data_IF_287299985660
#
_entry.id   IF_287299985660
#
_cell.length_a   1.000
_cell.length_b   1.000
_cell.length_c   1.000
_cell.angle_alpha   90.00
_cell.angle_beta   90.00
_cell.angle_gamma   90.00
#
_symmetry.space_group_name_H-M   'P 1'
#
loop_
_entity.id
_entity.type
_entity.pdbx_description
1 polymer ?
#
# COMPACT_ATOMS: atom_id res chain seq x y z
N UNK A 1 -31.46 31.11 -4.52
CA UNK A 1 -30.81 29.64 -5.03
C UNK A 1 -30.30 29.36 -3.97
N UNK A 2 -30.34 28.13 -3.51
CA UNK A 2 -30.06 27.11 -2.47
C UNK A 2 -28.94 27.02 -1.74
N UNK A 3 -28.58 27.50 -0.78
CA UNK A 3 -27.48 27.69 0.38
C UNK A 3 -27.87 26.08 1.15
N UNK A 4 -28.97 25.51 0.40
CA UNK A 4 -29.33 24.00 1.44
C UNK A 4 -28.73 22.47 1.30
N UNK A 5 -28.50 22.57 -0.67
CA UNK A 5 -27.60 21.64 -1.36
C UNK A 5 -26.18 20.65 -0.83
N UNK A 6 -25.49 21.44 0.36
CA UNK A 6 -24.56 20.82 0.89
C UNK A 6 -25.00 20.28 1.58
N UNK A 7 -26.35 20.01 2.38
CA UNK A 7 -26.60 19.14 3.49
C UNK A 7 -27.39 17.44 3.63
N UNK A 8 -27.51 18.02 1.95
CA UNK A 8 -28.37 16.91 1.59
C UNK A 8 -28.14 14.97 1.11
N UNK A 9 -27.15 15.16 1.71
CA UNK A 9 -26.80 13.51 1.64
C UNK A 9 -26.43 12.85 2.51
N UNK A 10 -26.97 11.97 2.92
CA UNK A 10 -26.85 11.17 4.21
C UNK A 10 -25.62 10.02 4.48
N UNK A 11 -25.34 10.19 5.72
CA UNK A 11 -23.46 9.43 5.97
C UNK A 11 -23.13 8.43 5.03
N UNK A 12 -24.53 7.69 4.79
CA UNK A 12 -24.19 6.14 4.40
C UNK A 12 -24.01 6.22 3.09
N UNK A 13 -24.42 7.34 2.49
CA UNK A 13 -24.23 7.64 1.19
C UNK A 13 -22.65 8.30 0.58
N UNK A 14 -21.31 8.98 1.93
CA UNK A 14 -20.95 9.60 1.44
C UNK A 14 -19.70 8.29 1.93
N UNK A 15 -20.28 7.37 3.27
CA UNK A 15 -19.42 6.44 3.42
C UNK A 15 -19.16 5.33 1.94
N UNK A 16 -20.08 5.35 1.22
CA UNK A 16 -20.32 4.40 -0.16
C UNK A 16 -19.12 5.14 -0.95
N UNK A 17 -19.13 6.28 -1.09
CA UNK A 17 -18.64 7.36 -2.11
C UNK A 17 -16.82 7.15 -1.53
N UNK A 18 -16.84 7.51 -0.03
CA UNK A 18 -15.39 7.42 0.28
C UNK A 18 -14.60 6.37 0.75
N UNK A 19 -15.43 5.03 0.76
CA UNK A 19 -14.76 3.76 0.25
C UNK A 19 -14.36 3.34 -1.13
N UNK A 20 -15.06 4.17 -2.02
CA UNK A 20 -14.66 3.59 -3.47
C UNK A 20 -13.51 5.04 -3.96
N UNK A 21 -13.05 5.67 -2.99
CA UNK A 21 -12.13 6.77 -3.38
C UNK A 21 -10.19 6.69 -3.17
N UNK A 22 -9.80 6.74 -3.35
CA UNK A 22 -7.86 6.60 -3.10
C UNK A 22 -7.87 7.03 -1.84
N UNK A 23 -7.59 6.14 -1.03
CA UNK A 23 -7.32 6.49 0.77
C UNK A 23 -6.64 7.67 1.10
N UNK A 24 -5.68 7.62 0.09
CA UNK A 24 -4.24 8.53 0.39
C UNK A 24 -4.33 10.40 -0.30
N UNK A 25 -4.93 10.36 -1.79
CA UNK A 25 -5.33 11.85 -1.84
C UNK A 25 -6.97 12.42 -2.13
N UNK A 26 -7.17 11.33 -2.33
CA UNK A 26 -8.75 11.84 -2.22
C UNK A 26 -10.04 12.09 -1.20
N UNK A 27 -9.81 11.32 -0.25
CA UNK A 27 -10.53 11.51 1.04
C UNK A 27 -9.98 12.46 1.72
N UNK A 28 -8.60 12.77 1.72
CA UNK A 28 -8.15 13.80 2.73
C UNK A 28 -8.78 15.07 1.85
N UNK A 29 -8.92 15.35 0.83
CA UNK A 29 -9.53 16.12 0.03
C UNK A 29 -10.58 16.78 0.54
N UNK A 30 -11.57 15.51 0.31
CA UNK A 30 -13.09 15.34 0.81
C UNK A 30 -13.19 15.50 2.57
N UNK A 31 -11.79 15.23 3.03
CA UNK A 31 -12.14 15.72 4.62
C UNK A 31 -12.30 17.30 4.69
N UNK A 32 -11.78 17.90 3.74
CA UNK A 32 -11.67 19.55 4.45
C UNK A 32 -12.80 20.03 3.57
N UNK A 33 -13.66 19.99 3.14
CA UNK A 33 -14.77 20.33 2.38
C UNK A 33 -15.93 20.71 3.48
N UNK A 34 -16.33 20.02 4.50
CA UNK A 34 -17.40 20.16 5.81
C UNK A 34 -17.06 19.48 6.78
N UNK A 35 -17.94 19.84 8.13
CA UNK A 35 -17.65 18.90 9.30
C UNK A 35 -17.89 17.77 9.35
N UNK A 36 -19.20 17.29 8.44
CA UNK A 36 -20.00 16.28 8.30
C UNK A 36 -18.87 15.15 7.37
N UNK A 37 -18.47 15.43 6.34
CA UNK A 37 -17.68 15.07 5.19
C UNK A 37 -16.14 15.01 6.16
N UNK A 38 -16.05 15.90 7.02
CA UNK A 38 -14.43 15.46 7.98
C UNK A 38 -14.64 14.23 8.73
N UNK A 39 -15.92 14.09 9.14
CA UNK A 39 -16.33 13.07 10.20
C UNK A 39 -16.55 11.50 9.96
N UNK A 40 -16.89 11.42 8.47
CA UNK A 40 -17.70 10.74 7.44
C UNK A 40 -15.93 10.15 7.36
N UNK A 41 -15.15 10.78 6.21
CA UNK A 41 -13.85 10.88 5.82
C UNK A 41 -13.19 9.95 6.76
N UNK A 42 -13.01 10.67 7.88
CA UNK A 42 -12.17 9.82 8.89
C UNK A 42 -12.72 8.38 9.47
N UNK A 43 -14.01 8.19 9.76
CA UNK A 43 -14.48 7.10 10.10
C UNK A 43 -14.53 6.09 9.03
N UNK A 44 -14.24 6.51 7.39
CA UNK A 44 -14.17 5.60 6.91
C UNK A 44 -12.33 5.00 6.48
N UNK A 45 -11.64 6.00 6.64
CA UNK A 45 -10.23 5.74 7.08
C UNK A 45 -10.21 4.74 7.72
N UNK A 46 -10.72 4.69 9.21
CA UNK A 46 -10.28 4.06 10.14
C UNK A 46 -11.16 2.37 10.13
N UNK A 47 -12.02 2.57 9.46
CA UNK A 47 -12.32 1.12 9.21
C UNK A 47 -11.79 0.27 7.83
N UNK A 48 -11.14 1.18 7.10
CA UNK A 48 -10.43 0.44 6.09
C UNK A 48 -9.04 -0.09 6.30
N UNK A 49 -8.64 0.66 7.92
CA UNK A 49 -7.29 0.43 8.45
C UNK A 49 -7.59 -0.82 9.19
N UNK A 50 -8.58 -0.97 10.12
CA UNK A 50 -8.87 -2.13 11.04
C UNK A 50 -9.34 -3.21 10.39
N UNK A 51 -10.13 -3.39 8.96
CA UNK A 51 -10.14 -4.22 8.18
C UNK A 51 -9.32 -4.80 7.39
N UNK A 52 -8.06 -3.82 6.86
CA UNK A 52 -6.68 -4.41 6.61
C UNK A 52 -6.38 -4.77 7.88
N UNK A 53 -6.03 -4.27 8.88
CA UNK A 53 -5.39 -5.25 10.30
C UNK A 53 -6.18 -6.52 10.60
N UNK A 54 -7.31 -6.57 10.53
CA UNK A 54 -8.09 -7.81 10.61
C UNK A 54 -7.87 -9.08 9.81
N UNK A 55 -7.78 -8.58 8.53
CA UNK A 55 -7.59 -9.39 7.65
C UNK A 55 -6.36 -9.86 7.58
N UNK A 56 -4.74 -9.54 8.37
CA UNK A 56 -3.74 -9.48 8.53
C UNK A 56 -3.56 -10.34 9.63
N UNK A 57 -4.31 -9.74 10.38
CA UNK A 57 -4.41 -11.20 11.95
C UNK A 57 -4.75 -12.59 11.77
N UNK A 58 -6.00 -12.42 10.75
CA UNK A 58 -6.37 -13.60 10.28
C UNK A 58 -5.55 -14.50 9.33
N UNK A 59 -4.57 -14.06 8.60
CA UNK A 59 -3.94 -14.79 7.66
C UNK A 59 -2.26 -15.05 8.42
N UNK A 60 -2.25 -16.06 9.01
CA UNK A 60 -1.06 -16.96 9.39
C UNK A 60 -0.51 -17.41 8.26
N UNK A 61 -0.48 -17.36 7.39
CA UNK A 61 -0.18 -17.18 5.63
C UNK A 61 1.05 -16.62 5.03
N UNK A 62 1.52 -15.59 6.15
CA UNK A 62 2.49 -14.98 5.42
C UNK A 62 3.54 -15.49 6.32
N UNK A 63 4.36 -16.45 6.08
CA UNK A 63 5.63 -16.94 6.75
C UNK A 63 6.29 -16.35 5.70
N UNK A 64 7.10 -15.03 5.65
CA UNK A 64 8.08 -14.39 5.42
C UNK A 64 9.48 -15.25 5.37
N UNK A 65 9.83 -15.86 4.87
CA UNK A 65 11.05 -16.46 4.58
C UNK A 65 12.16 -15.44 4.02
N UNK A 66 13.25 -14.41 5.05
CA UNK A 66 14.01 -13.71 4.82
C UNK A 66 15.52 -14.74 4.14
N UNK A 67 15.56 -14.37 2.88
CA UNK A 67 17.15 -14.88 2.57
C UNK A 67 18.03 -13.58 2.88
N UNK A 68 19.28 -13.93 3.17
CA UNK A 68 19.93 -12.71 3.78
C UNK A 68 20.55 -13.11 2.46
N UNK A 69 20.88 -11.45 1.79
CA UNK A 69 21.26 -11.28 0.81
C UNK A 69 22.39 -10.11 0.86
N UNK A 70 23.85 -10.63 1.14
CA UNK A 70 24.67 -9.55 1.27
C UNK A 70 24.84 -8.24 1.00
N UNK A 71 23.64 -8.26 -0.69
CA UNK A 71 23.37 -7.00 -1.33
C UNK A 71 22.40 -6.30 -1.08
N UNK A 72 22.59 -4.53 -0.88
CA UNK A 72 21.62 -4.01 -0.50
C UNK A 72 20.45 -3.55 -1.73
N UNK A 73 20.02 -3.37 -1.80
CA UNK A 73 18.57 -2.61 -3.26
C UNK A 73 19.30 -1.97 -4.24
N UNK A 74 18.67 -2.30 -5.14
CA UNK A 74 19.89 -2.04 -6.71
C UNK A 74 18.96 -0.02 -6.58
N UNK A 75 19.35 0.60 -6.75
CA UNK A 75 18.91 2.05 -6.90
C UNK A 75 18.25 2.24 -7.69
N UNK A 76 17.29 3.09 -6.58
CA UNK A 76 15.54 3.41 -6.83
C UNK A 76 15.28 4.31 -5.83
N UNK A 77 14.51 5.36 -6.47
CA UNK A 77 13.27 6.50 -6.39
C UNK A 77 12.11 5.98 -5.73
N UNK A 78 10.93 6.49 -5.54
CA UNK A 78 9.94 6.11 -4.94
C UNK A 78 9.26 5.07 -4.52
N UNK A 79 10.45 4.72 -3.50
CA UNK A 79 9.86 3.67 -2.55
C UNK A 79 8.46 4.04 -1.80
N UNK A 80 8.48 3.16 -1.61
CA UNK A 80 7.45 3.53 -0.04
C UNK A 80 7.89 2.31 0.92
N UNK A 81 8.14 3.49 2.28
CA UNK A 81 9.13 3.43 3.20
C UNK A 81 8.05 3.36 4.80
N UNK A 82 8.76 2.27 5.23
CA UNK A 82 7.92 2.20 6.79
C UNK A 82 8.79 1.67 7.80
N UNK A 83 8.95 1.94 9.19
CA UNK A 83 9.74 1.39 9.98
C UNK A 83 9.19 0.84 11.48
N UNK A 84 9.46 -0.53 11.53
CA UNK A 84 8.73 -1.41 12.37
C UNK A 84 9.83 -1.94 13.46
N UNK A 85 9.66 -1.43 14.62
CA UNK A 85 10.69 -1.79 15.39
C UNK A 85 11.93 -1.31 14.80
N UNK A 86 13.42 -2.61 15.36
CA UNK A 86 14.63 -2.12 14.46
C UNK A 86 15.04 -2.55 13.19
N UNK A 87 13.71 -2.02 12.46
CA UNK A 87 13.80 -2.70 10.94
C UNK A 87 13.03 -1.93 10.36
N UNK A 88 13.92 -1.23 9.16
CA UNK A 88 13.36 -0.53 8.12
C UNK A 88 12.87 -1.28 6.93
N UNK A 89 11.37 -1.12 6.43
CA UNK A 89 10.93 -1.86 5.39
C UNK A 89 10.79 -0.80 4.38
N UNK A 90 11.27 -1.48 3.17
CA UNK A 90 11.45 -0.77 1.79
C UNK A 90 10.90 -1.88 0.85
N UNK A 91 9.57 -1.10 -0.12
CA UNK A 91 8.70 -1.76 -1.01
C UNK A 91 8.93 -1.20 -2.17
N UNK A 92 9.10 -1.65 -3.38
CA UNK A 92 9.15 -1.34 -4.85
C UNK A 92 10.04 -0.37 -5.06
N UNK A 93 9.23 1.13 -5.99
CA UNK A 93 9.78 1.87 -6.21
C UNK A 93 10.35 2.02 -7.91
N UNK A 94 11.02 2.68 -8.56
CA UNK A 94 11.11 3.46 -9.44
C UNK A 94 12.72 3.42 -10.19
N UNK A 95 13.20 3.32 -11.64
CA UNK A 95 14.62 3.81 -11.79
C UNK A 95 14.27 4.49 -12.93
N UNK A 96 15.22 5.24 -13.85
CA UNK A 96 14.91 5.52 -15.10
C UNK A 96 16.03 6.53 -15.40
N UNK A 97 17.01 5.68 -16.26
CA UNK A 97 18.12 6.42 -16.87
C UNK A 97 17.51 6.66 -17.88
N UNK A 98 17.60 8.14 -18.36
CA UNK A 98 17.23 8.82 -19.95
C UNK A 98 18.24 8.65 -20.72
N UNK A 99 19.67 8.51 -20.14
CA UNK A 99 20.95 8.35 -21.11
C UNK A 99 20.74 6.97 -21.74
N UNK A 100 20.34 5.74 -21.24
CA UNK A 100 20.20 4.82 -21.63
C UNK A 100 18.62 3.75 -22.14
N UNK A 101 17.68 5.03 -22.35
CA UNK A 101 16.26 4.68 -22.23
C UNK A 101 15.45 3.38 -21.58
N UNK A 102 16.44 3.38 -20.69
CA UNK A 102 16.06 2.34 -19.59
C UNK A 102 15.08 3.27 -18.50
N UNK A 103 14.03 2.15 -18.31
CA UNK A 103 13.06 2.31 -17.26
C UNK A 103 12.68 0.96 -16.52
N UNK A 104 12.83 0.85 -14.93
CA UNK A 104 12.38 -0.22 -14.08
C UNK A 104 11.45 0.42 -13.30
N UNK A 105 10.69 -1.14 -12.79
CA UNK A 105 9.74 -0.77 -11.67
C UNK A 105 9.81 -1.76 -11.10
N UNK A 106 9.77 -1.62 -9.46
CA UNK A 106 10.31 -2.66 -8.53
C UNK A 106 9.05 -3.31 -7.77
N UNK A 107 8.75 -4.46 -7.61
CA UNK A 107 8.06 -5.35 -6.49
C UNK A 107 8.32 -5.87 -5.52
N UNK A 108 9.54 -5.75 -4.93
CA UNK A 108 10.52 -6.35 -4.18
C UNK A 108 9.87 -5.95 -2.88
N UNK A 109 10.20 -6.71 -1.99
CA UNK A 109 10.11 -6.30 -0.42
C UNK A 109 11.38 -6.26 0.04
N UNK A 110 11.78 -4.94 0.72
CA UNK A 110 13.21 -5.06 1.27
C UNK A 110 13.29 -5.04 3.50
N UNK A 111 13.92 -5.31 3.69
CA UNK A 111 14.15 -4.96 5.22
C UNK A 111 15.63 -5.15 5.99
N UNK A 112 15.65 -3.64 6.27
CA UNK A 112 17.02 -3.29 6.69
C UNK A 112 17.39 -3.00 8.04
N UNK A 113 18.04 -4.33 9.13
CA UNK A 113 18.16 -3.90 10.59
C UNK A 113 18.96 -2.34 10.44
N UNK A 114 18.62 -1.99 11.05
CA UNK A 114 18.65 -0.62 12.04
C UNK A 114 19.85 -0.57 12.47
N UNK A 115 20.71 -1.49 13.09
CA UNK A 115 21.73 -1.62 14.07
C UNK A 115 22.49 -2.62 13.28
N UNK A 116 22.65 -3.65 13.01
CA UNK A 116 23.61 -3.84 11.92
C UNK A 116 23.96 -3.06 10.67
N UNK A 117 22.97 -2.29 9.87
CA UNK A 117 22.72 -1.69 8.80
C UNK A 117 22.94 -2.69 7.40
N UNK A 118 22.35 -3.85 7.91
CA UNK A 118 22.35 -4.93 7.22
C UNK A 118 20.83 -4.91 6.37
N UNK A 119 20.84 -5.77 4.89
CA UNK A 119 19.50 -5.40 3.99
C UNK A 119 19.59 -7.01 3.85
N UNK A 120 18.13 -7.32 3.98
CA UNK A 120 17.93 -8.77 3.66
C UNK A 120 16.46 -8.47 2.59
N UNK A 121 16.29 -9.18 1.67
CA UNK A 121 15.16 -9.67 0.57
C UNK A 121 14.01 -10.13 1.00
N UNK A 122 12.81 -9.92 1.38
CA UNK A 122 11.74 -10.70 1.94
C UNK A 122 10.92 -11.43 0.39
N UNK A 123 10.98 -12.68 0.58
CA UNK A 123 10.63 -13.35 -0.35
C UNK A 123 8.86 -13.96 0.61
N UNK A 124 7.91 -13.94 -0.10
CA UNK A 124 6.79 -14.65 0.09
C UNK A 124 6.94 -15.52 0.23
N UNK A 125 7.20 -16.67 1.03
CA UNK A 125 6.69 -18.33 0.67
C UNK A 125 5.50 -18.23 0.90
N UNK A 126 4.76 -18.44 -0.25
CA UNK A 126 3.08 -19.03 -0.19
C UNK A 126 3.27 -20.74 0.36
N UNK A 127 3.13 -20.79 1.61
CA UNK A 127 3.25 -21.86 1.98
C UNK A 127 1.65 -22.34 1.82
N UNK A 128 1.73 -23.57 0.93
CA UNK A 128 0.46 -24.43 0.25
C UNK A 128 -1.24 -23.48 0.98
N UNK A 129 -1.65 -23.31 0.06
CA UNK A 129 -3.11 -22.82 -0.28
C UNK A 129 -3.65 -22.96 -1.14
N UNK A 130 -3.72 -24.02 -1.37
CA UNK A 130 -4.74 -24.77 -2.00
C UNK A 130 -5.38 -23.73 -3.28
N UNK A 131 -4.61 -24.15 -4.58
CA UNK A 131 -5.04 -23.69 -6.04
C UNK A 131 -6.28 -22.80 -6.03
N UNK A 132 -6.26 -21.32 -5.13
CA UNK A 132 -7.22 -20.42 -5.55
C UNK A 132 -6.58 -20.02 -7.14
N UNK A 133 -7.63 -19.95 -8.07
CA UNK A 133 -7.81 -19.62 -9.40
C UNK A 133 -7.39 -18.38 -9.46
N UNK A 134 -6.83 -17.07 -8.86
CA UNK A 134 -5.98 -16.37 -8.97
C UNK A 134 -4.99 -16.01 -9.75
N UNK A 135 -4.33 -16.25 -10.61
CA UNK A 135 -3.00 -16.01 -11.15
C UNK A 135 -3.28 -14.72 -11.58
N UNK A 136 -2.49 -14.19 -11.36
CA UNK A 136 -1.50 -12.70 -11.10
C UNK A 136 -1.37 -12.54 -12.81
N UNK A 137 -1.85 -11.62 -13.22
CA UNK A 137 -1.42 -11.30 -14.78
C UNK A 137 -0.11 -11.46 -14.87
N UNK A 138 0.92 -11.70 -15.70
CA UNK A 138 2.13 -11.04 -16.62
C UNK A 138 1.94 -9.44 -16.73
N UNK A 139 2.90 -8.85 -16.40
CA UNK A 139 2.74 -7.70 -16.20
C UNK A 139 3.53 -7.23 -17.71
N UNK A 140 2.17 -6.70 -18.41
CA UNK A 140 1.99 -7.06 -19.92
C UNK A 140 3.51 -7.31 -20.52
N UNK A 141 3.30 -8.46 -21.25
CA UNK A 141 3.98 -8.53 -22.58
C UNK A 141 4.11 -7.30 -23.39
N UNK A 142 5.56 -6.61 -23.99
CA UNK A 142 5.57 -5.33 -24.84
C UNK A 142 4.37 -5.96 -26.17
N UNK A 143 3.96 -5.08 -26.67
CA UNK A 143 3.26 -4.85 -27.67
C UNK A 143 4.06 -4.40 -28.44
#
# INVERSE_FOLDING_TARGET
>A
MDENMSKTLPDEILEIIFRSLAPYSDLRSCSLVCKQWNRVAKSTYRYGIDKLYSGLRGSALLQCTTQIHDIAPSRRSHVATCVVGDYLYAFGGSFVDDYRDYRAAFNDLWKMNLSSRKWERIIPTVSDVRKTKWQVPSPRARA
#
